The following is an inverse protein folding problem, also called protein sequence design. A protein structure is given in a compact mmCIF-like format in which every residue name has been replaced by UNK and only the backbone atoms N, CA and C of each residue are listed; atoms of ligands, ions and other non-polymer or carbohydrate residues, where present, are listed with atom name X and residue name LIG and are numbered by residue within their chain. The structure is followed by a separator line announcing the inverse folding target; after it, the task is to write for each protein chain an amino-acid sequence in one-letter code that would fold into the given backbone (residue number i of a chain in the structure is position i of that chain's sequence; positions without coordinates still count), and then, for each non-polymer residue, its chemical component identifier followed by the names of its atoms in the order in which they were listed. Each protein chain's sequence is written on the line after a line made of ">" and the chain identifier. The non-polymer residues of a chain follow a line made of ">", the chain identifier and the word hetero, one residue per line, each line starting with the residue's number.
data_IF_536900452179
#
_entry.id   IF_536900452179
#
_cell.length_a   1.000
_cell.length_b   1.000
_cell.length_c   1.000
_cell.angle_alpha   90.00
_cell.angle_beta   90.00
_cell.angle_gamma   90.00
#
_symmetry.space_group_name_H-M   'P 1'
#
loop_
_entity.id
_entity.type
_entity.pdbx_description
1 polymer ?
#
# COMPACT_ATOMS: atom_id res chain seq x y z
N UNK A 1 42.29 46.88 -29.61
CA UNK A 1 41.29 46.41 -30.09
C UNK A 1 40.99 45.08 -29.54
N UNK A 2 39.61 45.08 -29.71
CA UNK A 2 39.03 43.66 -29.69
C UNK A 2 39.26 42.65 -28.54
N UNK A 3 38.45 42.18 -27.23
CA UNK A 3 37.27 42.10 -27.09
C UNK A 3 37.38 40.28 -28.02
N UNK A 4 36.57 39.57 -27.28
CA UNK A 4 36.39 38.01 -27.42
C UNK A 4 38.16 37.44 -27.65
N UNK A 5 38.08 35.99 -26.60
CA UNK A 5 37.06 35.48 -26.50
C UNK A 5 37.11 34.52 -24.56
N UNK A 6 36.51 35.35 -23.80
CA UNK A 6 36.48 35.25 -22.33
C UNK A 6 35.25 34.49 -22.49
N UNK A 7 34.86 33.53 -23.22
CA UNK A 7 33.97 32.44 -23.24
C UNK A 7 34.18 31.17 -22.96
N UNK A 8 35.66 30.61 -21.84
CA UNK A 8 35.52 29.07 -22.63
C UNK A 8 35.79 29.05 -20.85
N UNK A 9 35.65 29.55 -19.70
CA UNK A 9 35.95 29.23 -18.62
C UNK A 9 34.11 29.81 -17.80
N UNK A 10 32.72 30.58 -18.17
CA UNK A 10 31.60 30.61 -17.49
C UNK A 10 30.71 29.79 -17.35
N UNK A 11 31.04 28.76 -17.96
CA UNK A 11 29.56 27.86 -18.62
C UNK A 11 30.22 26.37 -18.05
N UNK A 12 30.55 26.07 -17.09
CA UNK A 12 30.65 24.88 -16.41
C UNK A 12 30.51 25.17 -14.49
N UNK A 13 29.60 26.14 -14.59
CA UNK A 13 29.52 26.54 -12.99
C UNK A 13 27.96 26.31 -12.45
N UNK A 14 27.16 25.83 -12.88
CA UNK A 14 25.78 25.82 -13.22
C UNK A 14 25.46 24.32 -12.96
N UNK A 15 26.34 23.52 -12.00
CA UNK A 15 25.82 22.06 -12.25
C UNK A 15 26.31 21.71 -10.37
N UNK A 16 26.14 22.43 -9.21
CA UNK A 16 26.36 22.25 -8.38
C UNK A 16 24.96 22.67 -7.74
N UNK A 17 23.86 22.01 -8.13
CA UNK A 17 22.93 22.00 -7.15
C UNK A 17 22.86 21.38 -6.20
N UNK A 18 23.43 21.92 -4.88
CA UNK A 18 23.33 20.94 -3.49
C UNK A 18 22.12 20.54 -3.02
N UNK A 19 21.79 18.62 -3.46
CA UNK A 19 21.02 18.32 -3.48
C UNK A 19 19.85 18.15 -2.24
N UNK A 20 20.52 19.05 -0.91
CA UNK A 20 19.85 19.06 0.29
C UNK A 20 19.07 20.16 0.09
N UNK A 21 17.65 19.82 0.15
CA UNK A 21 16.19 20.53 0.61
C UNK A 21 15.28 19.34 0.77
N UNK A 22 15.52 18.60 1.20
CA UNK A 22 14.61 17.13 1.11
C UNK A 22 14.62 16.72 2.49
N UNK A 23 15.28 17.56 3.52
CA UNK A 23 15.28 16.87 5.07
C UNK A 23 14.03 17.42 5.78
N UNK A 24 12.59 17.69 5.13
CA UNK A 24 11.79 18.63 6.09
C UNK A 24 10.35 17.69 6.70
N UNK A 25 10.25 16.50 5.87
CA UNK A 25 9.08 16.10 5.94
C UNK A 25 8.90 15.43 7.50
N UNK A 26 9.72 15.27 7.69
CA UNK A 26 9.70 14.56 9.78
C UNK A 26 9.78 16.37 10.08
N UNK A 27 10.08 17.22 10.20
CA UNK A 27 9.99 18.65 10.73
C UNK A 27 8.58 19.35 11.09
N UNK A 28 8.20 19.25 9.14
CA UNK A 28 6.44 19.23 8.89
C UNK A 28 5.55 18.88 9.65
N UNK A 29 6.02 17.31 9.42
CA UNK A 29 4.84 16.22 10.39
C UNK A 29 4.41 16.96 11.55
N UNK A 30 6.31 16.54 12.28
CA UNK A 30 5.96 16.71 14.06
C UNK A 30 5.53 18.47 14.30
N UNK A 31 5.96 19.71 13.16
CA UNK A 31 4.89 20.80 13.48
C UNK A 31 3.43 21.02 13.21
N UNK A 32 3.04 19.61 12.36
CA UNK A 32 1.74 20.13 11.42
C UNK A 32 0.74 19.54 12.79
N UNK A 33 -0.84 20.22 12.75
CA UNK A 33 -1.60 19.50 13.83
C UNK A 33 -2.34 18.40 13.24
N UNK A 34 -2.78 17.71 14.02
CA UNK A 34 -3.46 16.04 14.06
C UNK A 34 -4.30 15.93 12.26
N UNK A 35 -4.79 16.85 12.28
CA UNK A 35 -5.57 16.99 10.46
C UNK A 35 -4.78 17.04 10.07
N UNK A 36 -3.75 18.03 9.70
CA UNK A 36 -2.66 18.00 8.53
C UNK A 36 -1.57 16.65 8.43
N UNK A 37 -1.87 16.54 9.94
CA UNK A 37 -0.54 14.86 9.81
C UNK A 37 -1.37 13.84 9.12
N UNK A 38 -2.52 13.40 8.97
CA UNK A 38 -3.47 12.79 8.43
C UNK A 38 -3.15 13.18 6.71
N UNK A 39 -3.49 14.20 6.32
CA UNK A 39 -3.65 14.44 5.11
C UNK A 39 -2.08 14.66 4.47
N UNK A 40 -0.50 14.47 5.42
CA UNK A 40 0.31 14.69 5.02
C UNK A 40 0.18 12.73 4.45
N UNK A 41 -0.02 11.93 5.51
CA UNK A 41 0.34 10.61 5.16
C UNK A 41 -0.98 9.67 4.35
N UNK A 42 -1.85 10.17 4.41
CA UNK A 42 -2.97 10.04 3.01
C UNK A 42 -1.83 10.60 1.53
N UNK A 43 -1.42 11.68 1.18
CA UNK A 43 -0.95 12.12 0.10
C UNK A 43 0.41 11.10 0.16
N UNK A 44 1.46 10.94 1.04
CA UNK A 44 2.44 9.76 1.10
C UNK A 44 2.11 8.71 0.51
N UNK A 45 0.88 8.46 1.47
CA UNK A 45 0.71 6.91 0.77
C UNK A 45 0.53 6.56 -0.68
N UNK A 46 -0.29 7.42 -1.50
CA UNK A 46 -0.42 7.81 -3.09
C UNK A 46 0.93 7.74 -3.75
N UNK A 47 1.98 9.37 -3.47
CA UNK A 47 3.12 9.53 -4.15
C UNK A 47 4.78 8.71 -2.99
N UNK A 48 4.61 7.46 -3.28
CA UNK A 48 6.04 7.05 -2.39
C UNK A 48 7.45 7.17 -2.56
N UNK A 49 7.93 7.45 -1.84
CA UNK A 49 9.30 7.99 -1.76
C UNK A 49 10.35 7.64 -0.84
N UNK A 50 11.69 7.25 -1.22
CA UNK A 50 12.42 6.48 -0.54
C UNK A 50 13.12 7.37 0.83
N UNK A 51 13.16 8.50 0.42
CA UNK A 51 13.72 9.27 1.47
C UNK A 51 12.59 9.54 2.91
N UNK A 52 11.42 8.98 2.52
CA UNK A 52 10.51 9.38 3.68
C UNK A 52 10.36 7.74 4.52
N UNK A 53 11.30 6.57 4.33
CA UNK A 53 11.11 5.46 4.75
C UNK A 53 11.88 5.85 6.19
N UNK A 54 12.89 6.15 6.87
CA UNK A 54 13.30 6.61 7.85
C UNK A 54 12.22 7.20 8.96
N UNK A 55 11.48 8.06 8.45
CA UNK A 55 10.30 8.96 9.27
C UNK A 55 9.23 7.90 9.49
N UNK A 56 8.74 6.99 8.54
CA UNK A 56 7.74 6.24 8.54
C UNK A 56 7.81 4.84 9.12
N UNK A 57 8.72 4.34 9.30
CA UNK A 57 9.59 3.37 10.04
C UNK A 57 9.36 4.02 12.11
N UNK A 58 10.39 4.90 11.65
CA UNK A 58 10.51 5.55 13.32
C UNK A 58 8.95 5.65 13.65
N UNK A 59 7.67 6.63 13.28
CA UNK A 59 6.44 6.64 13.23
C UNK A 59 5.93 4.92 13.69
N UNK A 60 5.95 3.85 12.65
CA UNK A 60 5.44 3.17 12.92
C UNK A 60 5.60 2.07 14.43
N UNK A 61 7.13 2.54 14.89
CA UNK A 61 7.31 1.93 15.43
C UNK A 61 7.49 3.00 17.34
N UNK A 62 6.98 3.97 16.77
CA UNK A 62 6.50 5.20 18.18
C UNK A 62 7.64 5.28 18.81
N UNK A 63 8.79 5.43 17.57
CA UNK A 63 10.02 5.94 18.65
C UNK A 63 10.66 7.89 17.81
N UNK A 64 9.63 8.70 17.23
CA UNK A 64 10.04 10.13 17.09
C UNK A 64 9.35 10.66 18.37
N UNK A 65 10.32 11.71 18.61
CA UNK A 65 10.65 12.83 19.17
C UNK A 65 10.29 14.02 18.73
N UNK A 66 10.02 15.16 19.36
CA UNK A 66 10.37 16.57 18.51
C UNK A 66 10.68 17.45 19.81
N UNK A 67 11.77 18.28 19.59
CA UNK A 67 12.07 19.37 20.50
C UNK A 67 10.77 20.51 20.27
N UNK A 68 11.47 22.04 21.16
CA UNK A 68 10.47 22.65 21.63
C UNK A 68 10.60 23.47 20.12
N UNK A 69 11.61 23.43 18.78
CA UNK A 69 11.85 23.95 17.61
C UNK A 69 10.74 23.26 16.96
N UNK A 70 10.09 22.51 16.93
CA UNK A 70 9.75 21.56 16.06
C UNK A 70 10.40 20.59 14.70
N UNK A 71 11.46 20.25 15.73
CA UNK A 71 12.47 19.17 15.05
C UNK A 71 12.58 18.16 14.93
N UNK A 72 11.99 16.81 14.02
CA UNK A 72 12.13 15.71 14.79
C UNK A 72 13.01 14.61 14.70
N UNK A 73 13.49 14.26 16.12
CA UNK A 73 14.39 12.87 16.16
C UNK A 73 13.80 11.39 16.77
N UNK A 74 14.65 10.62 16.65
CA UNK A 74 14.44 9.65 16.70
C UNK A 74 15.58 8.45 17.81
N UNK A 75 14.93 8.18 18.95
CA UNK A 75 15.30 7.51 19.79
C UNK A 75 15.62 6.40 19.38
N UNK A 76 17.36 5.98 19.84
CA UNK A 76 18.27 4.79 19.54
C UNK A 76 18.73 4.56 20.26
N UNK A 77 18.03 3.68 21.61
CA UNK A 77 18.68 3.32 22.94
C UNK A 77 19.18 3.97 23.40
N UNK A 78 20.44 4.70 24.08
CA UNK A 78 20.37 6.23 24.61
C UNK A 78 21.01 7.20 23.63
N UNK A 79 20.74 6.74 22.19
CA UNK A 79 21.15 7.90 21.07
C UNK A 79 20.22 8.85 20.91
N UNK A 80 19.98 9.95 20.42
CA UNK A 80 19.45 10.62 19.61
C UNK A 80 19.71 11.16 17.75
N UNK A 81 18.76 10.41 17.28
CA UNK A 81 19.25 10.40 15.92
C UNK A 81 18.47 11.79 15.13
N UNK A 82 18.81 12.66 14.49
CA UNK A 82 17.84 13.35 14.10
C UNK A 82 17.30 13.21 12.49
N UNK A 83 15.98 13.57 12.76
CA UNK A 83 15.19 12.67 11.10
C UNK A 83 14.95 13.60 9.88
N UNK A 84 15.80 15.13 10.50
CA UNK A 84 15.88 16.16 9.57
C UNK A 84 17.13 17.28 9.65
N UNK A 85 16.90 18.08 8.90
CA UNK A 85 18.31 18.97 9.09
C UNK A 85 19.11 19.09 10.03
N UNK A 86 18.41 19.31 11.23
CA UNK A 86 18.92 19.47 12.53
C UNK A 86 19.58 19.01 13.01
N UNK A 87 20.82 18.75 13.57
CA UNK A 87 21.77 17.56 13.84
C UNK A 87 21.48 17.54 15.18
N UNK A 88 21.51 18.68 16.38
CA UNK A 88 21.36 18.26 17.71
C UNK A 88 19.65 19.04 18.19
N UNK A 89 18.89 18.34 18.99
CA UNK A 89 17.99 18.94 20.02
C UNK A 89 18.26 20.34 20.39
N UNK A 90 16.56 20.88 19.85
CA UNK A 90 16.91 22.05 20.78
C UNK A 90 15.53 22.11 22.11
N UNK A 91 16.78 21.89 23.24
CA UNK A 91 15.89 21.78 24.68
C UNK A 91 15.24 20.38 24.78
N UNK A 92 14.32 20.16 25.71
CA UNK A 92 13.62 19.39 26.13
C UNK A 92 12.70 18.25 24.51
N UNK A 93 13.10 17.11 24.82
CA UNK A 93 12.70 15.83 24.08
C UNK A 93 11.61 15.66 24.04
N UNK A 94 10.19 15.51 23.43
CA UNK A 94 8.82 15.21 23.83
C UNK A 94 8.57 14.22 22.66
N UNK A 95 7.75 13.03 23.75
CA UNK A 95 7.27 11.92 21.83
C UNK A 95 6.37 12.64 21.36
N UNK A 96 6.28 12.26 19.91
CA UNK A 96 5.21 11.82 19.22
C UNK A 96 4.18 11.04 19.54
N UNK A 97 3.41 11.51 19.99
CA UNK A 97 2.20 10.20 20.26
C UNK A 97 1.16 10.01 18.56
N UNK A 98 0.46 8.52 18.73
CA UNK A 98 0.09 8.59 17.26
C UNK A 98 -1.54 8.49 17.69
N UNK A 99 -2.60 8.69 17.32
CA UNK A 99 -4.20 8.03 17.33
C UNK A 99 -4.14 6.86 16.68
N UNK A 100 -5.15 5.70 17.07
CA UNK A 100 -5.32 4.74 16.17
C UNK A 100 -5.27 5.09 14.80
N UNK A 101 -6.11 6.33 14.27
CA UNK A 101 -6.01 6.86 12.93
C UNK A 101 -4.97 7.13 12.40
N UNK A 102 -4.24 7.78 13.13
CA UNK A 102 -2.65 8.08 12.62
C UNK A 102 -1.81 6.99 12.04
N UNK A 103 -2.39 5.71 13.30
CA UNK A 103 -0.99 4.61 13.04
C UNK A 103 -1.85 3.72 11.73
N UNK A 104 -3.03 3.38 11.49
CA UNK A 104 -3.23 3.04 10.52
C UNK A 104 -2.75 4.19 9.36
N UNK A 105 -3.40 5.00 9.32
CA UNK A 105 -2.14 5.77 7.72
C UNK A 105 -0.87 5.88 7.86
N UNK A 106 0.05 5.76 8.75
CA UNK A 106 1.27 5.47 8.98
C UNK A 106 1.19 4.20 8.59
N UNK A 107 0.46 3.04 8.75
CA UNK A 107 1.05 1.52 8.41
C UNK A 107 0.60 1.56 6.90
N UNK A 108 -0.49 2.08 6.32
CA UNK A 108 -0.71 2.42 5.21
C UNK A 108 0.77 2.82 4.17
N UNK A 109 0.98 4.06 4.80
CA UNK A 109 2.06 4.89 4.06
C UNK A 109 3.13 4.02 3.85
N UNK A 110 3.58 3.26 4.88
CA UNK A 110 4.57 2.64 4.85
C UNK A 110 4.72 1.24 4.10
N UNK A 111 3.72 0.74 4.24
CA UNK A 111 3.54 -0.35 3.24
C UNK A 111 3.63 -0.02 1.83
N UNK A 112 2.67 1.20 1.08
CA UNK A 112 3.17 1.33 -0.26
C UNK A 112 4.41 1.85 -0.29
N UNK A 113 5.38 2.74 -0.02
CA UNK A 113 6.96 2.56 0.34
C UNK A 113 7.44 1.54 0.18
N UNK A 114 7.00 0.77 1.07
CA UNK A 114 7.52 -0.80 0.99
C UNK A 114 7.49 -1.70 0.09
N UNK A 115 6.05 -1.64 -0.82
CA UNK A 115 5.84 -2.27 -2.08
C UNK A 115 6.87 -1.87 -3.43
N UNK A 116 7.54 -0.65 -3.18
CA UNK A 116 9.16 -0.49 -3.85
C UNK A 116 10.16 -0.64 -4.10
N UNK A 117 10.22 -2.18 -2.82
CA UNK A 117 11.39 -2.51 -2.44
C UNK A 117 12.15 -3.50 -3.16
N UNK A 118 13.20 -3.66 -3.68
CA UNK A 118 14.02 -4.86 -4.36
C UNK A 118 13.77 -6.12 -3.73
N UNK A 119 13.25 -6.60 -2.06
CA UNK A 119 13.21 -7.41 -1.43
C UNK A 119 11.43 -7.84 -1.67
N UNK A 120 12.11 -8.90 -2.19
CA UNK A 120 10.51 -9.81 -2.28
C UNK A 120 9.71 -10.07 -0.90
N UNK A 121 10.41 -10.49 -0.15
CA UNK A 121 9.86 -10.57 1.45
C UNK A 121 9.04 -9.44 1.65
N UNK A 122 10.20 -7.88 1.94
CA UNK A 122 9.53 -6.99 2.20
C UNK A 122 7.95 -6.12 1.50
N UNK A 123 8.16 -6.65 -0.21
CA UNK A 123 6.77 -6.09 -0.70
C UNK A 123 6.06 -7.38 -0.83
N UNK A 124 6.13 -8.54 -0.43
CA UNK A 124 4.62 -9.24 0.52
C UNK A 124 3.96 -9.42 1.43
N UNK A 125 5.07 -8.67 2.49
CA UNK A 125 4.83 -8.10 3.77
C UNK A 125 3.55 -6.77 3.52
N UNK A 126 4.53 -5.89 2.92
CA UNK A 126 3.47 -4.79 2.53
C UNK A 126 2.37 -4.83 2.13
N UNK A 127 2.04 -5.73 0.92
CA UNK A 127 0.80 -6.35 0.16
C UNK A 127 0.03 -6.76 1.45
N UNK A 128 0.10 -7.71 1.96
CA UNK A 128 -0.38 -8.31 3.14
C UNK A 128 -1.28 -6.79 4.50
N UNK A 129 -0.39 -6.13 4.30
CA UNK A 129 -0.82 -4.84 4.58
C UNK A 129 -2.02 -4.21 4.48
N UNK A 130 -1.51 -4.01 3.13
CA UNK A 130 -2.52 -2.96 2.48
C UNK A 130 -3.95 -4.01 2.26
N UNK A 131 -3.78 -5.20 2.62
CA UNK A 131 -4.96 -5.68 2.27
C UNK A 131 -6.33 -5.11 3.97
N UNK A 132 -5.55 -4.84 4.60
CA UNK A 132 -5.97 -4.04 5.84
C UNK A 132 -6.54 -2.51 5.65
N UNK A 133 -5.09 -1.91 5.25
CA UNK A 133 -5.22 -0.51 5.14
C UNK A 133 -5.09 0.45 4.06
N UNK A 134 -5.20 -0.27 3.22
CA UNK A 134 -5.48 0.33 1.95
C UNK A 134 -7.02 1.38 1.80
N UNK A 135 -6.77 2.76 1.10
CA UNK A 135 -7.65 2.80 0.90
C UNK A 135 -8.16 3.18 -0.37
N UNK A 136 -8.86 3.68 -0.72
CA UNK A 136 -9.77 4.06 -2.27
C UNK A 136 -8.66 5.23 -2.90
N UNK A 137 -7.82 6.22 -2.77
CA UNK A 137 -7.07 6.82 -3.12
C UNK A 137 -5.85 6.04 -3.53
N UNK A 138 -5.99 4.94 -3.47
CA UNK A 138 -4.34 4.19 -3.27
C UNK A 138 -4.91 3.44 -4.79
N UNK A 139 -5.47 2.72 -5.39
CA UNK A 139 -6.34 2.12 -5.71
C UNK A 139 -5.43 1.92 -7.30
N UNK A 140 -5.01 3.44 -7.50
CA UNK A 140 -4.62 3.58 -8.98
C UNK A 140 -2.97 3.34 -8.94
N UNK A 141 -2.47 3.29 -7.80
CA UNK A 141 -0.76 2.90 -7.55
C UNK A 141 -0.78 1.33 -7.58
N UNK A 142 -1.87 0.59 -6.19
CA UNK A 142 -1.85 -0.64 -6.46
C UNK A 142 -2.08 -1.34 -7.84
N UNK A 143 -2.99 -1.03 -8.50
CA UNK A 143 -2.79 -1.77 -9.90
C UNK A 143 -1.68 -1.64 -10.91
N UNK A 144 -0.96 -0.10 -10.63
CA UNK A 144 0.17 -0.44 -11.20
C UNK A 144 1.14 -0.68 -10.55
N UNK A 145 1.39 -1.16 -9.56
CA UNK A 145 2.15 -1.81 -8.72
C UNK A 145 2.00 -3.63 -9.08
N UNK A 146 0.42 -3.98 -9.06
CA UNK A 146 0.16 -5.23 -9.51
C UNK A 146 0.97 -5.33 -11.56
N UNK A 147 0.66 -4.50 -12.03
CA UNK A 147 1.07 -4.79 -13.50
C UNK A 147 2.59 -4.88 -13.80
N UNK A 148 3.38 -4.58 -12.41
CA UNK A 148 4.81 -4.30 -12.41
C UNK A 148 5.44 -5.90 -11.76
N UNK A 149 4.76 -6.42 -11.24
CA UNK A 149 4.98 -7.41 -10.28
C UNK A 149 4.81 -8.77 -10.69
N UNK A 150 6.28 -9.25 -10.51
CA UNK A 150 6.34 -10.64 -11.60
C UNK A 150 6.47 -11.90 -10.21
N UNK A 151 6.80 -11.49 -9.10
CA UNK A 151 6.75 -12.46 -7.91
C UNK A 151 4.95 -12.86 -7.85
N UNK A 152 4.87 -14.07 -7.63
CA UNK A 152 3.16 -14.85 -7.98
C UNK A 152 2.35 -14.51 -5.88
N UNK A 153 3.49 -14.63 -4.83
CA UNK A 153 3.11 -14.17 -3.96
C UNK A 153 2.43 -12.84 -3.67
N UNK A 154 3.69 -11.79 -4.15
CA UNK A 154 3.15 -10.34 -3.95
C UNK A 154 1.91 -10.52 -4.91
N UNK A 155 1.96 -10.50 -6.11
CA UNK A 155 0.60 -10.57 -6.97
C UNK A 155 -0.47 -10.92 -6.34
N UNK A 156 -0.50 -12.22 -5.88
CA UNK A 156 -1.31 -12.93 -5.06
C UNK A 156 -2.23 -11.71 -3.90
N UNK A 157 -1.42 -11.48 -3.35
CA UNK A 157 -1.64 -10.55 -1.97
C UNK A 157 -2.06 -9.07 -2.58
N UNK A 158 -1.43 -8.45 -3.66
CA UNK A 158 -1.88 -7.51 -3.76
C UNK A 158 -3.08 -7.47 -5.00
N UNK A 159 -3.46 -8.29 -5.16
CA UNK A 159 -5.41 -8.98 -6.09
C UNK A 159 -5.91 -8.47 -4.64
N UNK A 160 -5.95 -9.26 -3.27
CA UNK A 160 -6.47 -9.38 -2.71
C UNK A 160 -6.88 -8.15 -1.94
N UNK A 161 -5.86 -7.50 -1.82
CA UNK A 161 -6.16 -5.96 -1.81
C UNK A 161 -7.07 -4.88 -2.48
N UNK A 162 -6.76 -5.43 -3.56
CA UNK A 162 -7.70 -4.23 -4.38
C UNK A 162 -8.85 -5.48 -4.64
N UNK A 163 -8.82 -6.58 -4.59
CA UNK A 163 -10.82 -6.75 -4.13
C UNK A 163 -11.50 -5.94 -3.27
N UNK A 164 -10.22 -6.11 -2.04
CA UNK A 164 -11.10 -5.18 -0.74
C UNK A 164 -11.48 -4.02 -0.95
N UNK A 165 -10.65 -3.41 -2.27
CA UNK A 165 -11.28 -1.56 -1.90
C UNK A 165 -12.46 -2.04 -3.13
N UNK A 166 -12.23 -2.71 -3.88
CA UNK A 166 -13.56 -2.91 -4.91
C UNK A 166 -14.59 -3.22 -4.36
N UNK A 167 -14.89 -3.78 -3.31
CA UNK A 167 -16.43 -4.16 -1.92
C UNK A 167 -17.37 -3.14 -2.27
N UNK A 168 -16.85 -1.75 -1.88
CA UNK A 168 -17.47 -0.69 -2.17
C UNK A 168 -17.81 0.39 -3.76
N UNK A 169 -17.07 -0.39 -4.46
CA UNK A 169 -17.29 -0.29 -5.86
C UNK A 169 -19.03 0.24 -5.95
N UNK A 170 -19.42 1.13 -6.57
CA UNK A 170 -20.70 1.35 -7.37
C UNK A 170 -21.51 0.17 -8.36
N UNK A 171 -20.12 -0.33 -9.29
CA UNK A 171 -20.14 -1.09 -10.14
C UNK A 171 -20.66 -2.74 -9.62
N UNK A 172 -22.22 -3.28 -9.55
CA UNK A 172 -22.37 -4.68 -8.82
C UNK A 172 -21.58 -5.53 -9.76
N UNK A 173 -21.45 -5.70 -10.49
CA UNK A 173 -20.40 -7.10 -11.30
C UNK A 173 -19.00 -6.47 -10.60
N UNK A 174 -18.19 -5.66 -10.02
CA UNK A 174 -17.33 -5.50 -9.60
C UNK A 174 -17.52 -5.67 -8.49
N UNK A 175 -18.17 -5.46 -7.39
CA UNK A 175 -18.45 -5.74 -6.09
C UNK A 175 -18.57 -7.37 -6.09
N UNK A 176 -19.14 -8.40 -7.49
CA UNK A 176 -19.46 -9.58 -7.22
C UNK A 176 -17.68 -10.08 -7.66
N UNK A 177 -17.10 -9.70 -8.73
CA UNK A 177 -15.69 -10.19 -9.20
C UNK A 177 -14.82 -10.62 -7.48
N UNK A 178 -15.36 -9.05 -6.72
CA UNK A 178 -14.46 -9.19 -5.83
C UNK A 178 -14.51 -9.49 -4.92
N UNK A 179 -15.78 -10.11 -4.28
CA UNK A 179 -16.59 -11.23 -3.49
C UNK A 179 -15.61 -12.75 -3.85
N UNK A 180 -15.66 -12.95 -5.22
CA UNK A 180 -15.53 -14.53 -5.39
C UNK A 180 -13.88 -14.13 -5.12
N UNK A 181 -13.53 -13.49 -5.69
CA UNK A 181 -11.95 -13.76 -5.42
C UNK A 181 -11.71 -13.52 -3.59
N UNK A 182 -12.14 -12.58 -2.95
CA UNK A 182 -11.28 -12.88 -2.02
C UNK A 182 -11.86 -14.40 -0.96
N UNK A 183 -13.38 -14.89 -1.72
CA UNK A 183 -13.65 -16.11 -1.17
C UNK A 183 -12.58 -17.57 -1.61
N UNK A 184 -11.90 -16.99 -2.88
CA UNK A 184 -10.82 -18.21 -3.11
C UNK A 184 -9.76 -17.94 -2.49
N UNK A 185 -9.62 -16.92 -1.48
CA UNK A 185 -8.41 -16.43 -1.03
C UNK A 185 -8.43 -17.79 0.83
N UNK A 186 -8.91 -18.07 0.83
CA UNK A 186 -9.30 -19.15 1.80
C UNK A 186 -8.79 -18.13 3.55
N UNK A 187 -8.69 -16.64 3.18
CA UNK A 187 -8.45 -16.12 4.70
C UNK A 187 -9.97 -15.82 5.18
N UNK A 188 -9.08 -15.97 6.66
CA UNK A 188 -10.40 -16.32 8.02
C UNK A 188 -11.22 -14.78 8.03
N UNK A 189 -9.84 -13.61 8.25
CA UNK A 189 -10.47 -12.49 7.69
C UNK A 189 -11.67 -11.53 6.85
N UNK A 190 -11.58 -12.76 5.63
CA UNK A 190 -12.57 -12.63 5.45
C UNK A 190 -13.87 -12.85 5.22
N UNK A 191 -14.28 -14.07 5.95
CA UNK A 191 -15.22 -14.08 6.39
C UNK A 191 -15.90 -12.76 6.91
N UNK A 192 -15.72 -12.20 8.26
CA UNK A 192 -16.00 -10.88 8.59
C UNK A 192 -16.51 -9.94 7.37
N UNK A 193 -15.68 -9.92 6.59
CA UNK A 193 -15.69 -8.60 5.67
C UNK A 193 -16.59 -9.02 4.49
N UNK A 194 -17.04 -10.16 4.18
CA UNK A 194 -17.88 -10.79 3.21
C UNK A 194 -19.00 -10.75 4.18
N UNK A 195 -19.50 -11.38 5.17
CA UNK A 195 -20.79 -11.49 6.04
C UNK A 195 -22.04 -10.38 5.50
N UNK A 196 -21.26 -9.18 5.58
CA UNK A 196 -22.69 -7.76 5.65
C UNK A 196 -23.05 -8.06 3.95
N UNK A 197 -22.27 -8.91 2.75
CA UNK A 197 -22.48 -8.80 1.59
C UNK A 197 -23.89 -9.78 1.58
N UNK A 198 -24.10 -10.72 2.34
CA UNK A 198 -25.27 -11.64 2.50
C UNK A 198 -26.64 -11.10 2.36
N UNK A 199 -26.77 -9.59 3.27
CA UNK A 199 -28.04 -9.28 3.44
C UNK A 199 -28.91 -7.81 2.69
N UNK A 200 -30.06 -8.10 2.41
CA UNK A 200 -30.45 -7.07 1.08
C UNK A 200 -30.28 -5.58 1.50
N UNK A 201 -29.97 -5.46 2.94
CA UNK A 201 -29.98 -3.98 3.54
C UNK A 201 -28.69 -3.28 2.98
N UNK A 202 -27.15 -4.34 2.76
CA UNK A 202 -25.87 -4.14 2.28
C UNK A 202 -25.64 -4.19 1.05
N UNK A 203 -26.72 -5.08 0.39
CA UNK A 203 -26.04 -5.59 -0.76
C UNK A 203 -27.23 -5.39 -1.53
N UNK A 204 -27.75 -4.40 -2.19
CA UNK A 204 -29.52 -4.71 -3.25
C UNK A 204 -29.22 -5.72 -4.36
N UNK A 205 -28.24 -5.89 -5.11
CA UNK A 205 -28.12 -6.97 -6.08
C UNK A 205 -28.14 -8.23 -5.76
N UNK A 206 -29.02 -9.01 -6.21
CA UNK A 206 -29.32 -10.64 -5.59
C UNK A 206 -27.92 -11.00 -5.86
N UNK A 207 -27.68 -10.94 -6.97
CA UNK A 207 -26.20 -11.72 -7.70
C UNK A 207 -24.78 -11.68 -7.00
N UNK A 208 -25.18 -10.61 -6.26
CA UNK A 208 -23.64 -10.18 -5.33
C UNK A 208 -23.94 -10.57 -4.14
N UNK A 209 -25.48 -11.14 -3.56
CA UNK A 209 -25.46 -11.60 -2.22
C UNK A 209 -25.53 -12.75 -2.17
N UNK A 210 -25.82 -13.74 -3.12
CA UNK A 210 -25.70 -14.96 -4.04
C UNK A 210 -23.86 -15.53 -4.10
N UNK A 211 -23.32 -14.36 -4.43
CA UNK A 211 -21.65 -14.96 -4.53
C UNK A 211 -20.96 -14.67 -3.03
N UNK A 212 -21.20 -13.84 -2.17
CA UNK A 212 -21.23 -13.91 -0.77
C UNK A 212 -21.40 -15.09 -0.07
N UNK A 213 -23.03 -15.45 -0.10
CA UNK A 213 -22.95 -16.56 0.25
C UNK A 213 -22.02 -18.16 -0.07
N UNK A 214 -21.81 -17.67 -1.60
CA UNK A 214 -21.07 -19.58 -1.83
C UNK A 214 -19.63 -18.94 -1.63
N UNK A 215 -19.13 -17.91 -1.54
CA UNK A 215 -17.94 -17.79 -0.82
C UNK A 215 -17.56 -17.87 0.57
N UNK A 216 -18.63 -17.44 0.79
CA UNK A 216 -18.34 -17.59 2.55
C UNK A 216 -18.63 -19.70 2.79
N UNK A 217 -19.61 -20.07 2.03
CA UNK A 217 -19.86 -21.32 2.17
C UNK A 217 -18.30 -21.91 2.19
N UNK A 218 -17.43 -22.18 0.90
CA UNK A 218 -16.09 -22.23 0.38
C UNK A 218 -15.13 -22.09 1.46
N UNK A 219 -15.01 -21.16 1.57
CA UNK A 219 -14.20 -20.46 2.94
C UNK A 219 -14.70 -21.56 4.70
N UNK A 220 -15.99 -21.88 4.81
CA UNK A 220 -16.16 -22.62 6.03
C UNK A 220 -16.03 -24.27 5.39
N UNK A 221 -16.49 -24.69 4.53
CA UNK A 221 -15.80 -25.67 4.19
C UNK A 221 -14.51 -26.08 4.33
N UNK A 222 -13.64 -25.55 3.50
CA UNK A 222 -11.86 -25.51 3.80
C UNK A 222 -11.46 -24.95 5.11
N UNK A 223 -12.35 -24.71 6.66
CA UNK A 223 -12.15 -24.57 7.35
C UNK A 223 -12.58 -25.76 8.23
N UNK A 224 -13.45 -26.47 8.27
CA UNK A 224 -13.71 -28.17 8.37
C UNK A 224 -12.55 -28.87 8.18
N UNK A 225 -11.97 -28.65 7.11
CA UNK A 225 -11.19 -30.06 6.37
C UNK A 225 -9.87 -29.73 7.29
N UNK A 226 -9.49 -28.55 7.44
CA UNK A 226 -7.72 -28.57 8.29
C UNK A 226 -8.52 -28.68 9.60
N UNK A 227 -9.46 -28.93 10.44
CA UNK A 227 -9.77 -29.06 11.87
C UNK A 227 -9.92 -30.39 12.19
N UNK A 228 -9.78 -31.55 11.00
CA UNK A 228 -9.70 -32.63 11.62
C UNK A 228 -8.53 -33.25 11.59
N UNK A 229 -8.00 -33.91 12.43
CA UNK A 229 -6.41 -34.48 13.14
C UNK A 229 -6.20 -35.31 11.46
N UNK A 230 -5.86 -35.14 10.81
CA UNK A 230 -5.61 -36.11 9.74
C UNK A 230 -5.20 -35.20 8.09
N UNK A 231 -5.16 -33.80 8.00
CA UNK A 231 -4.32 -33.36 6.49
C UNK A 231 -3.23 -33.04 6.51
N UNK A 232 -2.28 -33.73 6.97
CA UNK A 232 -0.70 -33.70 6.58
C UNK A 232 -0.48 -34.69 5.64
N UNK A 233 -0.19 -34.06 4.73
CA UNK A 233 0.70 -34.51 3.40
C UNK A 233 -0.51 -35.34 2.29
N UNK A 234 -0.58 -34.47 1.21
CA UNK A 234 -0.65 -35.58 -0.30
C UNK A 234 -0.85 -33.96 -1.17
N UNK A 235 -0.13 -33.26 -1.91
CA UNK A 235 -0.22 -32.51 -2.74
C UNK A 235 0.89 -33.71 -3.47
N UNK A 236 0.08 -34.34 -4.45
CA UNK A 236 0.48 -35.09 -5.15
C UNK A 236 -0.25 -34.49 -6.52
N UNK A 237 1.03 -33.80 -7.12
CA UNK A 237 0.67 -33.06 -9.04
C UNK A 237 0.05 -34.26 -10.13
N UNK A 238 -1.23 -34.40 -9.87
CA UNK A 238 -1.76 -35.05 -11.47
C UNK A 238 -2.25 -33.82 -11.84
N UNK A 239 -1.77 -33.73 -13.31
CA UNK A 239 -1.64 -34.26 -14.58
C UNK A 239 -3.07 -33.86 -15.21
N UNK A 240 -2.69 -32.74 -15.47
CA UNK A 240 -3.63 -32.59 -16.87
C UNK A 240 -3.31 -32.61 -17.94
N UNK A 241 -3.33 -34.03 -18.66
CA UNK A 241 -2.68 -34.27 -19.93
C UNK A 241 -3.34 -33.13 -20.91
N UNK A 242 -2.54 -32.74 -21.54
CA UNK A 242 -3.36 -31.45 -23.00
C UNK A 242 -2.11 -30.93 -23.45
N UNK A 243 -1.72 -32.22 -24.34
CA UNK A 243 -1.04 -31.94 -25.60
C UNK A 243 -1.72 -31.42 -26.99
N UNK A 244 -0.74 -29.86 -27.24
CA UNK A 244 -0.71 -29.15 -28.51
C UNK A 244 -1.87 -27.58 -28.72
N UNK A 245 -0.53 -26.60 -28.68
CA UNK A 245 -0.72 -25.60 -29.55
C UNK A 245 -0.63 -24.13 -29.09
N UNK A 246 0.58 -23.63 -28.96
CA UNK A 246 0.82 -22.24 -28.26
C UNK A 246 -0.01 -20.62 -29.64
N UNK A 247 0.71 -19.70 -29.06
CA UNK A 247 0.79 -19.00 -28.20
C UNK A 247 -0.53 -17.99 -27.86
N UNK A 248 -0.47 -17.07 -26.71
CA UNK A 248 -1.56 -16.12 -26.61
C UNK A 248 -1.58 -15.54 -25.24
N UNK A 249 -0.75 -14.03 -25.22
CA UNK A 249 -0.62 -13.00 -23.90
C UNK A 249 -1.81 -13.35 -23.47
N UNK A 250 -2.02 -13.05 -22.10
CA UNK A 250 -2.78 -13.00 -21.12
C UNK A 250 -3.68 -11.87 -21.18
N UNK A 251 -4.81 -12.32 -21.32
CA UNK A 251 -6.21 -11.41 -21.03
C UNK A 251 -6.45 -10.79 -19.65
N UNK A 252 -5.73 -10.03 -19.22
CA UNK A 252 -6.58 -9.76 -17.43
C UNK A 252 -7.26 -8.32 -17.33
N UNK A 253 -8.80 -8.76 -17.65
CA UNK A 253 -9.58 -7.45 -18.02
C UNK A 253 -9.80 -6.76 -16.96
N UNK A 254 -8.85 -5.74 -16.57
CA UNK A 254 -9.34 -4.96 -15.71
C UNK A 254 -9.78 -3.56 -16.35
N UNK A 255 -11.09 -3.62 -16.46
CA UNK A 255 -12.54 -2.02 -16.88
C UNK A 255 -11.82 -1.23 -16.84
N UNK A 256 -10.92 -0.11 -17.37
CA UNK A 256 -10.81 0.92 -16.88
C UNK A 256 -12.06 1.60 -17.85
N UNK A 257 -12.40 2.39 -16.91
CA UNK A 257 -13.71 3.29 -16.92
C UNK A 257 -13.32 4.55 -17.91
N UNK A 258 -13.19 4.38 -19.56
CA UNK A 258 -12.65 5.70 -20.00
C UNK A 258 -14.42 6.81 -20.32
N UNK A 259 -14.42 7.44 -19.42
CA UNK A 259 -15.22 8.69 -19.41
C UNK A 259 -14.89 9.29 -20.71
N UNK A 260 -16.42 9.74 -21.21
CA UNK A 260 -15.96 10.23 -22.82
C UNK A 260 -17.35 10.98 -22.41
N UNK A 261 -17.04 12.61 -21.41
CA UNK A 261 -17.82 13.64 -22.24
C UNK A 261 -16.93 14.75 -22.98
N UNK A 262 -17.74 15.15 -24.21
CA UNK A 262 -17.22 16.05 -24.93
C UNK A 262 -17.40 15.88 -26.13
N UNK A 263 -18.27 17.00 -26.63
CA UNK A 263 -18.56 18.21 -27.73
C UNK A 263 -17.91 17.46 -29.24
N UNK A 264 -19.15 17.82 -29.67
CA UNK A 264 -20.01 18.49 -30.70
C UNK A 264 -20.93 18.18 -31.52
#
# INVERSE_FOLDING_TARGET
>A
MKAMRFIRGVLLMTWLVPWIVQATDADVFVGASRAQQATLLEQWAITPEAQRLPLLNALARENVLTDSAKHAFIRQGTQVLPLGAVAAPDGELKKVRLTNRLRNLVSGALATHQLLSDNVTERAAAASLLQREATPAMLPLLQQRLAQETESEVTSRLEIALANLQLVSPSADVRRQAIVLLGQSGDPETQSRLQPFTDAEHEPDARVREAATESLNAIAQRMVNWRSPGAGIYGAVAGIDSAAGGPGAGDHLWITGRNQYGAR
#
